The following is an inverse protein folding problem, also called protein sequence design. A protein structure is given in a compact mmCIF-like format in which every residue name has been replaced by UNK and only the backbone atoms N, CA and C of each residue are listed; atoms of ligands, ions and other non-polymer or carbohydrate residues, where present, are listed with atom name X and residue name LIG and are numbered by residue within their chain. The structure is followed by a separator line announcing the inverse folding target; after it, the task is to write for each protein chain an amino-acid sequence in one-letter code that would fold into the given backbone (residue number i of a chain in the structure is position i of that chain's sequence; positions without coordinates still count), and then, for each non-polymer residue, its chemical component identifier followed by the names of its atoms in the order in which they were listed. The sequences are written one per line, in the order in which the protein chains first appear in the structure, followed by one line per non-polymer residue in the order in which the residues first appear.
data_IF_836771218839
#
_entry.id   IF_836771218839
#
_cell.length_a   1.000
_cell.length_b   1.000
_cell.length_c   1.000
_cell.angle_alpha   90.00
_cell.angle_beta   90.00
_cell.angle_gamma   90.00
#
_symmetry.space_group_name_H-M   'P 1'
#
loop_
_entity.id
_entity.type
_entity.pdbx_description
1 polymer ?
#
# COMPACT_ATOMS: atom_id res chain seq x y z
N UNK A 1 57.03 -15.86 26.33
CA UNK A 1 56.41 -14.39 26.41
C UNK A 1 54.76 -14.87 26.42
N UNK A 2 54.13 -15.69 27.27
CA UNK A 2 53.09 -15.98 27.14
C UNK A 2 51.67 -14.30 27.21
N UNK A 3 51.13 -14.34 26.11
CA UNK A 3 49.83 -13.62 26.01
C UNK A 3 48.29 -14.44 26.13
N UNK A 4 47.92 -14.43 27.03
CA UNK A 4 46.42 -15.47 27.00
C UNK A 4 45.81 -14.07 26.53
N UNK A 5 44.99 -14.53 25.51
CA UNK A 5 43.54 -13.82 25.18
C UNK A 5 42.25 -14.52 25.81
N UNK A 6 42.04 -13.78 26.85
CA UNK A 6 41.04 -14.32 27.46
C UNK A 6 39.45 -13.80 26.36
N UNK A 7 38.97 -14.99 25.88
CA UNK A 7 37.67 -14.79 24.99
C UNK A 7 36.11 -14.17 26.13
N UNK A 8 35.95 -13.82 25.79
CA UNK A 8 34.47 -13.13 27.03
C UNK A 8 33.45 -14.07 26.07
N UNK A 9 32.71 -14.79 26.51
CA UNK A 9 30.88 -15.40 26.01
C UNK A 9 30.22 -14.45 25.99
N UNK A 10 29.53 -13.53 25.04
CA UNK A 10 28.76 -12.62 24.56
C UNK A 10 27.91 -13.44 24.81
N UNK A 11 27.01 -13.33 25.97
CA UNK A 11 25.24 -13.72 26.28
C UNK A 11 24.66 -13.03 25.41
N UNK A 12 24.08 -14.00 24.54
CA UNK A 12 22.80 -13.02 23.83
C UNK A 12 21.83 -13.31 24.45
N UNK A 13 20.94 -12.38 25.08
CA UNK A 13 19.87 -11.93 25.73
C UNK A 13 18.70 -11.77 24.87
N UNK A 14 17.84 -13.48 25.19
CA UNK A 14 16.75 -13.36 24.32
C UNK A 14 15.88 -12.63 24.77
N UNK A 15 15.45 -11.56 24.09
CA UNK A 15 14.44 -10.65 24.64
C UNK A 15 13.12 -11.72 24.60
N UNK A 16 12.57 -11.79 25.78
CA UNK A 16 11.41 -12.41 25.55
C UNK A 16 10.47 -11.75 24.51
N UNK A 17 10.24 -11.69 23.67
CA UNK A 17 8.94 -10.92 22.95
C UNK A 17 7.41 -11.36 23.21
N UNK A 18 7.13 -10.67 23.80
CA UNK A 18 5.84 -11.14 24.17
C UNK A 18 4.78 -11.14 23.30
N UNK A 19 3.61 -11.84 22.81
CA UNK A 19 3.01 -12.34 21.90
C UNK A 19 2.00 -11.67 22.18
N UNK A 20 2.06 -10.65 21.65
CA UNK A 20 0.32 -9.44 22.12
C UNK A 20 -0.36 -10.16 21.22
N UNK A 21 -0.85 -10.67 19.99
CA UNK A 21 -1.65 -11.83 19.44
C UNK A 21 -1.80 -12.15 19.87
N UNK A 22 -0.76 -13.69 21.11
CA UNK A 22 -1.76 -14.88 21.90
C UNK A 22 -2.63 -13.94 22.94
N UNK A 23 -2.00 -12.90 23.66
CA UNK A 23 -2.47 -12.35 24.78
C UNK A 23 -3.80 -11.79 24.00
N UNK A 24 -3.67 -11.19 22.83
CA UNK A 24 -5.13 -10.41 22.48
C UNK A 24 -6.35 -11.73 22.70
N UNK A 25 -5.56 -12.84 21.94
CA UNK A 25 -6.47 -14.15 21.64
C UNK A 25 -6.98 -14.71 22.70
N UNK A 26 -6.06 -14.96 24.08
CA UNK A 26 -6.90 -15.34 25.47
C UNK A 26 -7.55 -14.33 26.03
N UNK A 27 -7.05 -13.01 25.83
CA UNK A 27 -8.01 -12.14 26.51
C UNK A 27 -9.65 -12.31 25.87
N UNK A 28 -9.67 -12.64 24.68
CA UNK A 28 -10.66 -12.54 23.58
C UNK A 28 -11.83 -13.99 24.36
N UNK A 29 -11.12 -14.99 24.49
CA UNK A 29 -11.22 -16.11 24.84
C UNK A 29 -12.01 -16.58 26.49
N UNK A 30 -11.38 -15.51 27.06
CA UNK A 30 -12.16 -15.32 28.50
C UNK A 30 -12.68 -14.09 28.57
N UNK A 31 -13.26 -13.69 27.92
CA UNK A 31 -14.50 -12.63 27.84
C UNK A 31 -15.27 -12.74 28.92
N UNK A 32 -15.79 -14.16 29.09
CA UNK A 32 -17.23 -14.89 29.43
C UNK A 32 -16.59 -14.41 31.16
N UNK A 33 -16.06 -14.95 31.47
CA UNK A 33 -15.43 -14.46 32.56
C UNK A 33 -15.03 -13.48 33.30
N UNK A 34 -14.48 -12.44 32.47
CA UNK A 34 -14.28 -10.88 32.80
C UNK A 34 -15.24 -10.57 33.21
N UNK A 35 -16.45 -10.49 32.05
CA UNK A 35 -17.83 -9.60 32.26
C UNK A 35 -18.69 -10.29 33.61
N UNK A 36 -18.50 -11.30 33.87
CA UNK A 36 -18.99 -12.26 34.95
C UNK A 36 -18.66 -11.50 36.37
N UNK A 37 -17.34 -11.24 36.22
CA UNK A 37 -16.30 -10.80 37.38
C UNK A 37 -16.78 -9.25 37.51
N UNK A 38 -16.87 -8.71 36.91
CA UNK A 38 -17.55 -7.24 36.05
C UNK A 38 -18.87 -6.96 36.67
N UNK A 39 -19.94 -8.03 36.36
CA UNK A 39 -21.20 -7.71 36.59
C UNK A 39 -21.52 -8.38 38.17
N UNK A 40 -20.39 -9.17 38.55
CA UNK A 40 -20.25 -9.30 39.92
C UNK A 40 -19.99 -8.20 41.12
N UNK A 41 -18.68 -7.47 40.29
CA UNK A 41 -18.35 -6.36 41.15
C UNK A 41 -19.47 -4.83 41.25
N UNK A 42 -20.23 -4.88 39.97
CA UNK A 42 -20.90 -3.86 39.58
C UNK A 42 -22.40 -4.25 41.08
N UNK A 43 -22.83 -5.19 41.02
CA UNK A 43 -23.85 -5.71 41.69
C UNK A 43 -23.26 -5.40 43.24
N UNK A 44 -22.29 -6.19 44.20
CA UNK A 44 -21.97 -5.30 45.04
C UNK A 44 -21.91 -3.85 45.31
N UNK A 45 -20.86 -3.31 44.16
CA UNK A 45 -20.86 -1.89 44.80
C UNK A 45 -22.07 -1.34 44.55
N UNK A 46 -22.62 -1.85 43.83
CA UNK A 46 -24.47 -0.93 43.82
C UNK A 46 -25.23 -1.42 45.12
N UNK A 47 -24.98 -2.74 45.47
CA UNK A 47 -25.89 -3.27 46.76
C UNK A 47 -25.45 -2.74 48.22
N UNK A 48 -24.29 -1.55 48.22
CA UNK A 48 -23.14 -0.70 49.74
C UNK A 48 -24.19 0.53 49.34
N UNK A 49 -24.53 1.22 48.11
CA UNK A 49 -25.32 1.90 48.05
C UNK A 49 -26.64 2.23 48.14
N UNK A 50 -27.37 1.33 47.63
CA UNK A 50 -28.39 0.91 48.46
C UNK A 50 -29.42 1.20 49.40
N UNK A 51 -28.56 0.68 50.56
CA UNK A 51 -28.79 0.28 51.57
C UNK A 51 -28.90 2.49 52.68
N UNK A 52 -28.47 3.20 51.26
CA UNK A 52 -28.20 4.94 51.42
C UNK A 52 -29.93 5.01 51.43
N UNK A 53 -30.77 4.87 50.20
CA UNK A 53 -31.85 4.83 49.59
C UNK A 53 -33.24 5.18 50.33
N UNK A 54 -33.00 4.31 51.46
CA UNK A 54 -34.26 3.76 52.57
C UNK A 54 -34.59 5.17 53.04
N UNK A 55 -33.61 5.98 53.05
CA UNK A 55 -33.64 7.13 54.04
C UNK A 55 -34.06 8.73 53.48
N UNK A 56 -34.02 8.83 51.90
CA UNK A 56 -33.95 10.23 51.27
C UNK A 56 -35.33 10.49 51.17
N UNK A 57 -35.47 11.79 50.92
CA UNK A 57 -37.14 12.62 51.02
C UNK A 57 -37.21 12.63 49.27
N UNK A 58 -38.82 12.95 49.22
CA UNK A 58 -39.58 12.69 47.85
C UNK A 58 -38.49 14.18 46.92
N UNK A 59 -38.12 13.62 45.12
CA UNK A 59 -37.78 14.73 44.12
C UNK A 59 -38.87 15.48 43.59
N UNK A 60 -39.10 16.67 43.51
CA UNK A 60 -40.17 17.82 42.52
C UNK A 60 -39.95 16.66 41.60
N UNK A 61 -41.40 17.08 40.95
CA UNK A 61 -41.40 17.05 38.83
C UNK A 61 -40.74 17.57 38.24
N UNK A 62 -40.33 19.02 38.67
CA UNK A 62 -39.35 19.81 37.89
C UNK A 62 -38.15 19.57 37.89
N UNK A 63 -37.12 18.61 39.36
CA UNK A 63 -36.20 18.00 39.13
C UNK A 63 -35.60 17.04 38.51
N UNK A 64 -36.89 15.55 38.35
CA UNK A 64 -37.36 14.55 37.37
C UNK A 64 -36.80 15.41 36.05
N UNK A 65 -37.63 15.99 35.44
CA UNK A 65 -37.75 16.79 33.89
C UNK A 65 -35.94 17.08 33.74
N UNK A 66 -35.53 17.90 34.41
CA UNK A 66 -33.98 18.05 34.26
C UNK A 66 -33.02 17.43 34.42
N UNK A 67 -33.16 16.35 35.24
CA UNK A 67 -32.41 15.54 35.08
C UNK A 67 -32.64 14.22 34.41
N UNK A 68 -33.60 14.08 33.83
CA UNK A 68 -34.10 13.60 32.74
C UNK A 68 -33.34 13.73 31.17
N UNK A 69 -33.76 15.61 31.10
CA UNK A 69 -32.96 16.14 29.79
C UNK A 69 -31.16 16.01 29.92
N UNK A 70 -30.62 16.08 31.16
CA UNK A 70 -29.46 16.07 31.38
C UNK A 70 -28.76 14.90 31.44
N UNK A 71 -29.56 13.98 31.55
CA UNK A 71 -29.07 12.26 31.60
C UNK A 71 -29.54 11.93 30.25
N UNK A 72 -30.25 12.65 29.12
CA UNK A 72 -30.23 12.47 27.73
C UNK A 72 -29.23 13.16 26.87
N UNK A 73 -28.36 13.90 27.27
CA UNK A 73 -27.61 14.92 26.94
C UNK A 73 -26.34 14.39 27.41
N UNK A 74 -26.09 13.87 28.41
CA UNK A 74 -24.87 13.07 28.86
C UNK A 74 -24.90 11.71 28.12
N UNK A 75 -26.08 10.52 27.83
CA UNK A 75 -26.16 9.92 27.10
C UNK A 75 -25.73 10.16 25.55
N UNK A 76 -26.32 11.05 25.16
CA UNK A 76 -25.68 11.27 23.52
C UNK A 76 -24.75 11.98 23.74
N UNK A 77 -23.96 12.23 24.97
CA UNK A 77 -22.28 12.46 24.26
C UNK A 77 -21.34 11.10 24.41
N UNK A 78 -22.42 10.22 24.88
CA UNK A 78 -21.58 9.35 25.29
C UNK A 78 -21.72 8.02 23.77
N UNK A 79 -22.58 8.59 23.53
CA UNK A 79 -22.69 7.78 21.92
C UNK A 79 -22.29 8.22 20.79
N UNK A 80 -22.39 9.89 20.95
CA UNK A 80 -21.09 9.95 19.76
C UNK A 80 -19.62 9.94 19.78
N UNK A 81 -19.12 9.57 21.17
CA UNK A 81 -18.02 8.89 21.69
C UNK A 81 -17.79 7.65 21.20
N UNK A 82 -18.71 7.10 21.34
CA UNK A 82 -18.79 5.55 21.03
C UNK A 82 -18.82 4.93 19.50
N UNK A 83 -19.47 6.23 18.91
CA UNK A 83 -19.41 6.55 17.28
C UNK A 83 -17.93 6.88 16.56
N UNK A 84 -17.30 7.73 17.24
CA UNK A 84 -16.12 8.50 17.17
C UNK A 84 -14.91 7.53 17.10
N UNK A 85 -15.23 6.50 18.23
CA UNK A 85 -14.72 5.27 18.15
C UNK A 85 -14.06 4.39 17.19
N UNK A 86 -15.76 4.35 17.04
CA UNK A 86 -16.25 2.69 15.77
C UNK A 86 -15.54 3.43 14.80
N UNK A 87 -15.69 4.54 13.73
CA UNK A 87 -15.49 5.25 12.93
C UNK A 87 -13.97 5.25 13.31
N UNK A 88 -12.84 5.88 14.18
CA UNK A 88 -11.53 5.66 14.28
C UNK A 88 -11.16 4.09 13.76
N UNK A 89 -11.44 3.11 14.17
CA UNK A 89 -10.91 2.02 13.73
C UNK A 89 -10.79 1.62 12.78
N UNK A 90 -12.24 1.79 12.11
CA UNK A 90 -12.65 1.39 10.79
C UNK A 90 -11.51 2.17 9.68
N UNK A 91 -11.59 3.53 10.18
CA UNK A 91 -10.61 4.42 8.87
C UNK A 91 -9.11 4.02 9.45
N UNK A 92 -8.86 3.81 10.52
CA UNK A 92 -7.84 4.13 11.30
C UNK A 92 -7.04 2.75 10.39
N UNK A 93 -7.20 1.67 10.30
CA UNK A 93 -7.17 0.54 9.80
C UNK A 93 -7.20 0.86 8.51
N UNK A 94 -8.09 1.33 7.40
CA UNK A 94 -7.90 1.32 5.93
C UNK A 94 -6.35 2.12 5.83
N UNK A 95 -6.32 3.19 6.77
CA UNK A 95 -5.71 4.56 6.38
C UNK A 95 -4.23 4.05 6.27
N UNK A 96 -3.91 2.58 7.62
CA UNK A 96 -2.63 1.91 7.69
C UNK A 96 -2.15 1.53 6.60
N UNK A 97 -3.35 0.40 6.40
CA UNK A 97 -3.26 -0.34 4.51
C UNK A 97 -2.52 0.56 3.61
N UNK A 98 -3.26 1.70 3.30
CA UNK A 98 -3.28 2.48 1.97
C UNK A 98 -1.68 3.07 2.55
N UNK A 99 -1.35 3.92 3.50
CA UNK A 99 0.05 3.96 3.91
C UNK A 99 1.28 2.92 3.68
N UNK A 100 0.73 1.92 4.22
CA UNK A 100 1.63 0.19 3.91
C UNK A 100 1.86 0.29 2.13
N UNK A 101 0.77 0.52 1.62
CA UNK A 101 1.05 -0.25 0.02
C UNK A 101 2.02 1.09 -0.53
N UNK A 102 1.08 2.84 -0.53
CA UNK A 102 2.29 3.89 -0.79
C UNK A 102 3.60 3.76 -0.58
N UNK A 103 3.88 3.08 0.63
CA UNK A 103 5.01 3.43 1.00
C UNK A 103 6.22 1.94 0.27
N UNK A 104 5.65 0.64 0.02
CA UNK A 104 6.08 -0.20 -0.77
C UNK A 104 6.30 0.55 -2.03
N UNK A 105 5.11 1.23 -2.66
CA UNK A 105 4.83 1.52 -4.13
C UNK A 105 6.28 2.89 -4.42
N UNK A 106 6.25 3.99 -3.22
CA UNK A 106 7.35 4.46 -3.08
C UNK A 106 8.95 3.46 -3.02
N UNK A 107 9.39 2.70 -2.14
CA UNK A 107 10.17 1.95 -2.03
C UNK A 107 10.75 1.27 -3.47
N UNK A 108 9.51 0.86 -4.49
CA UNK A 108 9.83 0.20 -5.41
C UNK A 108 10.57 1.29 -6.42
N UNK A 109 9.60 2.62 -6.62
CA UNK A 109 9.90 3.20 -7.54
C UNK A 109 11.22 3.79 -7.35
N UNK A 110 11.95 4.24 -5.91
CA UNK A 110 13.25 4.83 -5.54
C UNK A 110 13.86 3.66 -6.32
N UNK A 111 13.75 2.16 -5.69
CA UNK A 111 14.88 1.36 -6.40
C UNK A 111 14.82 1.53 -7.68
N UNK A 112 13.65 1.51 -8.05
CA UNK A 112 13.89 1.71 -10.08
C UNK A 112 14.41 2.59 -10.68
N UNK A 113 14.59 4.22 -9.54
CA UNK A 113 15.14 5.34 -10.08
C UNK A 113 16.50 4.68 -9.65
N UNK A 114 17.12 4.23 -8.74
CA UNK A 114 18.65 4.47 -8.61
C UNK A 114 19.13 3.25 -9.41
N UNK A 115 18.77 2.31 -9.80
CA UNK A 115 18.66 1.08 -11.06
C UNK A 115 18.65 1.32 -12.46
N UNK A 116 17.47 2.16 -12.44
CA UNK A 116 16.90 2.01 -13.94
C UNK A 116 17.82 2.76 -14.74
N UNK A 117 18.29 2.22 -15.95
CA UNK A 117 19.24 2.67 -17.24
C UNK A 117 18.56 4.28 -17.61
N UNK A 118 17.38 4.57 -17.89
CA UNK A 118 16.32 5.22 -18.43
C UNK A 118 16.90 6.31 -17.54
N UNK A 119 17.04 6.40 -15.91
CA UNK A 119 16.98 7.44 -15.27
C UNK A 119 18.32 8.20 -14.95
N UNK A 120 19.06 6.94 -15.59
CA UNK A 120 20.63 6.62 -15.00
C UNK A 120 21.20 7.78 -16.53
N UNK A 121 20.88 7.68 -17.52
CA UNK A 121 20.69 8.52 -18.60
C UNK A 121 21.36 10.02 -18.67
N UNK A 122 22.27 10.87 -19.21
CA UNK A 122 22.38 11.74 -19.35
C UNK A 122 21.79 12.36 -20.74
N UNK A 123 20.11 12.66 -20.94
CA UNK A 123 19.76 12.92 -21.76
C UNK A 123 20.28 14.02 -22.83
N UNK A 124 21.83 15.20 -22.22
CA UNK A 124 22.19 16.00 -23.53
C UNK A 124 23.13 15.22 -24.05
N UNK A 125 23.83 13.90 -23.50
CA UNK A 125 24.74 13.26 -23.88
C UNK A 125 24.88 11.47 -24.61
N UNK A 126 23.18 10.96 -24.97
CA UNK A 126 23.18 9.72 -25.29
C UNK A 126 23.59 9.03 -26.12
N UNK A 127 23.81 8.10 -25.96
CA UNK A 127 23.72 7.15 -27.49
C UNK A 127 22.40 6.53 -27.61
N UNK A 128 21.92 6.66 -28.98
CA UNK A 128 20.75 6.24 -29.32
C UNK A 128 21.30 4.81 -30.88
N UNK A 129 21.12 3.64 -30.84
CA UNK A 129 21.21 2.80 -31.92
C UNK A 129 20.11 2.39 -32.15
N UNK A 130 19.60 2.77 -33.35
CA UNK A 130 18.45 2.82 -34.11
C UNK A 130 18.94 1.86 -35.16
N UNK A 131 17.26 1.14 -35.66
CA UNK A 131 17.27 0.08 -36.76
C UNK A 131 15.99 0.82 -37.26
N UNK A 132 15.74 0.83 -38.44
CA UNK A 132 14.49 1.16 -39.48
C UNK A 132 14.18 -0.30 -39.98
N UNK A 133 13.01 -0.92 -39.82
CA UNK A 133 11.94 -1.99 -40.37
C UNK A 133 11.06 -1.57 -41.51
N UNK A 134 11.42 -2.28 -42.21
CA UNK A 134 10.16 -1.99 -43.76
C UNK A 134 9.32 -3.63 -42.85
N UNK A 135 8.34 -3.76 -43.17
CA UNK A 135 7.00 -4.97 -43.39
C UNK A 135 6.47 -4.52 -44.20
N UNK A 136 6.61 -5.73 -45.24
CA UNK A 136 5.78 -5.71 -46.66
C UNK A 136 4.64 -6.37 -46.68
N UNK A 137 3.63 -5.82 -46.10
CA UNK A 137 2.63 -6.61 -46.16
C UNK A 137 1.58 -7.75 -47.30
N UNK A 138 2.28 -7.52 -48.73
CA UNK A 138 2.01 -8.12 -49.71
C UNK A 138 0.89 -7.08 -50.27
N UNK A 139 -0.04 -6.15 -49.67
CA UNK A 139 -1.10 -5.48 -50.05
C UNK A 139 -0.66 -4.73 -51.29
N UNK A 140 -1.91 -5.29 -52.17
CA UNK A 140 -1.97 -4.09 -53.42
C UNK A 140 -4.05 -3.98 -53.08
N UNK A 141 -3.58 -2.16 -53.67
CA UNK A 141 -4.97 -2.06 -54.16
C UNK A 141 -4.97 -2.34 -55.91
N UNK A 142 -6.28 -2.91 -55.51
CA UNK A 142 -6.67 -3.23 -56.98
C UNK A 142 -7.68 -2.40 -57.98
N UNK A 143 -6.83 -1.72 -59.13
CA UNK A 143 -7.77 -0.55 -59.44
C UNK A 143 -9.26 -1.31 -60.42
N UNK A 144 -10.11 -0.30 -60.41
CA UNK A 144 -11.28 -0.45 -61.14
C UNK A 144 -11.91 -2.06 -59.66
N UNK A 145 -11.29 -2.62 -58.92
CA UNK A 145 -12.67 -3.08 -57.91
C UNK A 145 -13.68 -2.86 -57.03
N UNK A 146 -14.70 -3.35 -57.19
CA UNK A 146 -15.89 -2.19 -55.97
C UNK A 146 -15.40 -2.84 -54.86
N UNK A 147 -14.53 -3.65 -54.45
CA UNK A 147 -14.06 -4.54 -53.05
C UNK A 147 -13.01 -4.65 -52.73
N UNK A 148 -12.00 -4.14 -52.07
CA UNK A 148 -10.71 -3.85 -51.37
C UNK A 148 -10.63 -4.90 -50.33
N UNK A 149 -9.55 -5.39 -49.86
CA UNK A 149 -9.42 -6.35 -49.11
C UNK A 149 -9.27 -4.71 -48.10
N UNK A 150 -9.10 -5.27 -46.97
CA UNK A 150 -8.35 -4.48 -45.67
C UNK A 150 -7.03 -4.84 -46.05
N UNK A 151 -6.39 -3.82 -45.51
CA UNK A 151 -4.84 -3.60 -45.64
C UNK A 151 -4.61 -4.01 -43.94
N UNK A 152 -3.38 -5.16 -44.12
CA UNK A 152 -3.16 -5.89 -42.92
C UNK A 152 -1.82 -4.92 -41.83
N UNK A 153 -1.22 -4.22 -43.37
CA UNK A 153 0.00 -3.49 -42.59
C UNK A 153 -0.16 -2.56 -41.22
N UNK A 154 -1.56 -1.94 -41.02
CA UNK A 154 -1.65 -1.73 -39.47
C UNK A 154 -0.93 -2.71 -38.01
N UNK A 155 -1.57 -3.75 -38.79
CA UNK A 155 -2.09 -4.44 -38.16
C UNK A 155 -1.01 -4.99 -37.31
N UNK A 156 -0.19 -5.84 -38.89
CA UNK A 156 1.15 -6.32 -38.32
C UNK A 156 1.98 -5.07 -37.66
N UNK A 157 2.58 -3.72 -37.71
CA UNK A 157 3.07 -2.73 -37.19
C UNK A 157 3.03 -3.09 -35.78
N UNK A 158 1.69 -2.85 -35.55
CA UNK A 158 0.97 -3.04 -34.19
C UNK A 158 1.66 -4.65 -33.07
N UNK A 159 1.35 -5.70 -34.40
CA UNK A 159 1.80 -6.93 -33.63
C UNK A 159 3.26 -7.18 -33.40
N UNK A 160 4.25 -6.24 -34.65
CA UNK A 160 5.65 -6.05 -34.24
C UNK A 160 6.06 -5.17 -32.69
N UNK A 161 5.49 -4.51 -33.04
CA UNK A 161 5.91 -2.80 -31.75
C UNK A 161 5.44 -4.01 -30.46
N UNK A 162 4.26 -4.95 -30.34
CA UNK A 162 4.18 -5.68 -29.18
C UNK A 162 4.73 -6.08 -28.56
N UNK A 163 4.90 -6.81 -29.88
CA UNK A 163 6.16 -8.19 -29.21
C UNK A 163 7.48 -7.68 -29.50
N UNK A 164 8.06 -6.50 -29.45
CA UNK A 164 9.33 -6.28 -29.33
C UNK A 164 9.76 -5.61 -27.99
N UNK A 165 8.58 -4.76 -27.71
CA UNK A 165 7.97 -4.57 -26.24
C UNK A 165 7.78 -5.18 -25.29
N UNK A 166 8.42 -6.75 -25.72
CA UNK A 166 6.91 -7.90 -25.03
C UNK A 166 8.44 -8.29 -24.12
N UNK A 167 7.93 -8.98 -23.13
CA UNK A 167 8.70 -9.79 -21.40
C UNK A 167 9.66 -10.48 -22.60
N UNK A 168 9.69 -11.62 -23.60
CA UNK A 168 10.63 -12.10 -23.97
C UNK A 168 11.59 -11.53 -24.65
N UNK A 169 11.81 -10.58 -25.49
CA UNK A 169 12.56 -9.64 -26.39
C UNK A 169 13.01 -8.80 -25.42
N UNK A 170 12.48 -8.00 -24.28
CA UNK A 170 12.69 -7.35 -23.56
C UNK A 170 14.11 -7.98 -22.32
N UNK A 171 13.30 -9.76 -22.01
CA UNK A 171 14.33 -10.05 -20.92
C UNK A 171 15.53 -10.78 -22.26
N UNK A 172 15.38 -10.52 -23.49
CA UNK A 172 16.81 -10.97 -24.31
C UNK A 172 17.63 -9.83 -24.30
N UNK A 173 16.86 -8.36 -24.32
CA UNK A 173 18.05 -7.41 -24.63
C UNK A 173 18.34 -7.44 -22.85
N UNK A 174 17.67 -7.55 -21.85
CA UNK A 174 18.45 -7.23 -20.66
C UNK A 174 19.67 -8.31 -20.21
N UNK A 175 19.76 -9.36 -20.72
CA UNK A 175 20.36 -10.43 -20.66
C UNK A 175 21.73 -10.05 -21.07
N UNK A 176 21.72 -9.09 -22.30
CA UNK A 176 22.69 -8.78 -23.22
C UNK A 176 23.44 -7.69 -22.61
N UNK A 177 22.92 -7.22 -21.64
CA UNK A 177 23.84 -5.73 -21.12
C UNK A 177 23.53 -6.67 -19.58
N UNK A 178 23.12 -6.90 -19.20
CA UNK A 178 23.34 -8.22 -17.96
C UNK A 178 22.38 -7.37 -16.81
N UNK A 179 21.59 -6.80 -17.04
CA UNK A 179 20.44 -5.91 -16.05
C UNK A 179 19.31 -6.89 -16.20
N UNK A 180 18.53 -6.57 -14.47
CA UNK A 180 17.44 -6.72 -14.77
C UNK A 180 16.34 -6.03 -15.98
N UNK A 181 15.23 -7.09 -16.65
CA UNK A 181 14.30 -6.21 -17.38
C UNK A 181 13.66 -5.16 -16.83
N UNK A 182 13.36 -5.67 -15.35
CA UNK A 182 12.64 -3.87 -14.62
C UNK A 182 13.40 -2.78 -15.34
N UNK A 183 14.36 -2.49 -15.15
CA UNK A 183 15.67 -1.51 -15.37
C UNK A 183 15.86 -0.89 -16.78
N UNK A 184 15.48 -1.71 -17.38
CA UNK A 184 15.52 -1.53 -19.00
C UNK A 184 14.04 -0.74 -19.50
N UNK A 185 12.82 -0.91 -18.73
CA UNK A 185 11.87 0.17 -19.04
C UNK A 185 12.28 1.76 -19.58
N UNK A 186 11.67 1.75 -20.45
CA UNK A 186 11.75 2.74 -20.90
C UNK A 186 12.94 3.78 -22.21
N UNK A 187 13.85 2.39 -22.18
CA UNK A 187 15.51 2.85 -22.84
C UNK A 187 15.22 2.30 -24.32
N UNK A 188 13.99 1.21 -24.69
CA UNK A 188 13.83 0.93 -25.60
C UNK A 188 12.56 1.85 -26.07
N UNK A 189 12.41 2.08 -27.20
CA UNK A 189 10.94 3.12 -28.20
C UNK A 189 10.94 2.49 -29.52
N UNK A 190 9.44 1.92 -29.84
CA UNK A 190 8.85 1.50 -31.22
C UNK A 190 8.59 2.70 -31.71
N UNK A 191 8.31 3.76 -32.85
CA UNK A 191 7.51 4.47 -33.46
C UNK A 191 7.40 3.90 -34.58
N UNK A 192 6.13 3.87 -35.11
CA UNK A 192 5.38 3.24 -36.12
C UNK A 192 5.22 4.74 -37.21
N UNK A 193 5.56 4.90 -38.56
CA UNK A 193 5.62 5.76 -39.54
C UNK A 193 4.60 5.61 -40.19
N UNK A 194 3.62 6.97 -40.32
CA UNK A 194 2.55 7.04 -40.90
C UNK A 194 2.66 8.12 -42.20
N UNK A 195 2.22 8.08 -43.70
CA UNK A 195 2.37 8.98 -44.07
C UNK A 195 1.07 9.95 -43.84
N UNK A 196 1.24 11.50 -44.51
CA UNK A 196 0.63 12.97 -44.63
C UNK A 196 -1.56 12.30 -44.50
N UNK A 197 -1.45 11.30 -44.89
CA UNK A 197 -2.82 11.06 -44.71
C UNK A 197 -2.76 10.00 -43.29
N UNK A 198 -2.22 9.71 -42.35
CA UNK A 198 -2.43 8.99 -41.25
C UNK A 198 -2.60 7.76 -41.24
N UNK A 199 -2.10 6.98 -42.79
CA UNK A 199 -1.77 5.58 -43.03
C UNK A 199 -0.32 5.10 -43.12
N UNK A 200 -0.79 3.93 -42.57
CA UNK A 200 1.07 3.07 -42.13
C UNK A 200 1.71 2.91 -43.18
N UNK A 201 2.71 3.68 -43.42
CA UNK A 201 3.42 3.07 -45.00
C UNK A 201 4.19 1.86 -44.72
N UNK A 202 4.55 0.54 -43.31
CA UNK A 202 4.63 -0.15 -43.23
C UNK A 202 6.16 0.41 -42.74
N UNK A 203 6.70 1.07 -42.18
CA UNK A 203 8.03 1.65 -41.99
C UNK A 203 7.61 2.07 -39.98
N UNK A 204 8.62 1.01 -39.37
CA UNK A 204 9.01 1.39 -37.52
C UNK A 204 10.44 1.54 -37.62
N UNK A 205 10.72 2.58 -36.88
CA UNK A 205 11.88 2.69 -36.06
C UNK A 205 12.06 2.45 -34.57
N UNK A 206 12.97 1.42 -34.63
CA UNK A 206 13.27 0.96 -33.35
C UNK A 206 14.51 1.66 -32.45
N UNK A 207 14.46 2.19 -31.39
CA UNK A 207 15.20 2.63 -30.68
C UNK A 207 15.90 2.45 -29.69
N UNK A 208 16.99 1.92 -29.64
CA UNK A 208 17.73 1.63 -28.02
C UNK A 208 18.74 2.61 -27.42
N UNK A 209 18.23 3.51 -26.02
CA UNK A 209 19.10 4.47 -25.57
C UNK A 209 20.00 3.73 -24.20
N UNK A 210 21.43 4.33 -24.68
CA UNK A 210 21.86 3.78 -23.64
C UNK A 210 23.28 5.13 -23.13
N UNK A 211 24.41 4.79 -22.12
CA UNK A 211 25.10 5.79 -21.58
C UNK A 211 26.23 5.86 -22.56
N UNK A 212 26.65 4.60 -22.83
CA UNK A 212 27.68 3.91 -24.15
C UNK A 212 27.32 3.61 -25.32
N UNK A 213 27.84 3.86 -26.81
CA UNK A 213 27.77 2.86 -27.66
C UNK A 213 27.40 1.37 -27.91
N UNK A 214 28.14 0.82 -27.03
CA UNK A 214 28.22 -0.53 -27.12
C UNK A 214 26.97 -0.97 -26.00
N UNK A 215 26.63 -0.69 -25.48
CA UNK A 215 25.49 -1.20 -24.50
C UNK A 215 24.15 -0.84 -25.42
N UNK A 216 23.84 0.05 -25.80
CA UNK A 216 22.99 0.90 -27.24
C UNK A 216 22.85 -0.55 -28.21
N UNK A 217 24.27 -0.49 -28.99
CA UNK A 217 24.03 -1.68 -29.79
C UNK A 217 23.89 -2.88 -29.14
N UNK A 218 24.28 -3.42 -28.25
CA UNK A 218 23.73 -4.76 -27.48
C UNK A 218 22.60 -4.57 -27.39
N UNK A 219 21.59 -3.93 -26.76
CA UNK A 219 20.32 -4.03 -26.97
C UNK A 219 19.29 -3.88 -27.65
N UNK A 220 19.53 -3.13 -29.27
CA UNK A 220 18.99 -3.21 -30.19
C UNK A 220 19.62 -4.75 -31.09
N UNK A 221 20.56 -4.94 -31.01
CA UNK A 221 20.95 -6.38 -31.53
C UNK A 221 20.76 -7.21 -30.97
N UNK A 222 20.29 -7.37 -29.50
CA UNK A 222 19.39 -8.48 -28.88
C UNK A 222 18.09 -8.52 -29.28
N UNK A 223 17.74 -7.54 -29.67
CA UNK A 223 16.04 -7.08 -30.19
C UNK A 223 15.69 -7.49 -31.69
N UNK A 224 17.04 -6.95 -32.38
CA UNK A 224 16.89 -7.94 -33.81
C UNK A 224 16.85 -8.72 -34.10
N UNK A 225 17.94 -9.70 -33.08
CA UNK A 225 17.93 -10.81 -33.20
C UNK A 225 16.38 -12.09 -32.75
N UNK A 226 15.40 -11.11 -32.32
CA UNK A 226 14.38 -11.85 -31.87
C UNK A 226 13.17 -11.67 -33.21
N UNK A 227 13.78 -11.23 -34.37
CA UNK A 227 12.54 -10.80 -35.50
C UNK A 227 12.22 -12.30 -35.92
N UNK A 228 12.93 -12.78 -36.42
CA UNK A 228 12.45 -14.43 -36.77
C UNK A 228 11.16 -14.47 -36.09
N UNK A 229 11.65 -15.05 -34.64
CA UNK A 229 9.93 -15.18 -33.83
C UNK A 229 9.27 -14.57 -34.17
N UNK A 230 9.62 -13.25 -33.88
CA UNK A 230 8.59 -12.25 -34.22
C UNK A 230 7.83 -12.04 -35.78
N UNK A 231 8.18 -12.48 -36.53
CA UNK A 231 8.23 -12.70 -37.69
C UNK A 231 6.97 -14.10 -37.57
N UNK A 232 7.20 -14.90 -37.50
CA UNK A 232 6.80 -16.42 -37.02
C UNK A 232 5.01 -16.13 -36.67
N UNK A 233 5.54 -15.55 -35.33
CA UNK A 233 4.05 -14.85 -34.23
C UNK A 233 3.08 -14.18 -34.88
N UNK A 234 3.58 -13.39 -35.70
CA UNK A 234 2.90 -12.36 -36.74
C UNK A 234 1.85 -13.06 -37.59
N UNK A 235 2.64 -13.17 -38.29
CA UNK A 235 2.34 -14.43 -39.63
C UNK A 235 1.20 -15.32 -39.39
N UNK A 236 1.42 -16.10 -38.07
CA UNK A 236 0.68 -16.96 -38.10
C UNK A 236 -0.85 -15.93 -37.18
N UNK A 237 -0.38 -14.79 -36.99
CA UNK A 237 -1.43 -13.89 -36.06
C UNK A 237 -2.32 -12.82 -37.09
N UNK A 238 -1.53 -12.92 -38.11
CA UNK A 238 -2.40 -11.83 -38.83
C UNK A 238 -2.46 -12.17 -40.51
N UNK A 239 -1.22 -11.72 -41.17
CA UNK A 239 -0.72 -13.25 -42.68
C UNK A 239 0.62 -12.96 -42.87
N UNK A 240 1.04 -13.64 -43.77
CA UNK A 240 2.03 -14.09 -44.57
C UNK A 240 2.11 -12.02 -44.65
N UNK A 241 3.94 -12.31 -44.56
CA UNK A 241 4.49 -10.69 -45.08
C UNK A 241 6.21 -11.28 -45.08
N UNK A 242 6.72 -10.18 -45.06
CA UNK A 242 7.95 -9.96 -44.89
C UNK A 242 8.79 -9.01 -44.51
N UNK A 243 9.46 -8.98 -43.53
CA UNK A 243 10.40 -7.82 -42.75
C UNK A 243 11.66 -8.11 -42.96
N UNK A 244 12.59 -6.83 -42.99
CA UNK A 244 13.52 -6.62 -43.61
C UNK A 244 14.37 -5.24 -42.89
N UNK A 245 15.50 -5.13 -42.22
CA UNK A 245 16.20 -4.23 -41.62
C UNK A 245 16.49 -3.06 -43.17
N UNK A 246 15.92 -1.68 -43.03
CA UNK A 246 16.46 -0.89 -44.27
C UNK A 246 17.43 -0.26 -43.97
N UNK A 247 17.55 0.53 -42.45
CA UNK A 247 18.82 0.88 -41.97
C UNK A 247 19.00 0.67 -40.64
N UNK A 248 20.70 1.00 -40.17
CA UNK A 248 20.78 0.98 -38.78
C UNK A 248 22.06 1.90 -38.51
N UNK A 249 21.71 2.69 -37.87
CA UNK A 249 22.81 3.67 -37.05
C UNK A 249 22.89 3.49 -35.39
N UNK A 250 24.26 4.29 -35.34
CA UNK A 250 24.28 4.31 -34.26
C UNK A 250 24.91 6.13 -34.20
N UNK A 251 24.37 6.77 -32.69
CA UNK A 251 24.46 8.27 -32.66
C UNK A 251 24.74 8.99 -31.51
N UNK A 252 25.68 10.13 -31.34
CA UNK A 252 25.52 9.96 -29.94
C UNK A 252 24.79 11.68 -29.86
N UNK A 253 23.82 11.82 -28.71
CA UNK A 253 23.36 13.62 -28.94
C UNK A 253 22.50 13.54 -27.56
N UNK A 254 21.54 14.95 -27.96
CA UNK A 254 20.15 14.99 -26.98
C UNK A 254 19.30 14.22 -27.18
N UNK A 255 18.34 13.18 -26.81
CA UNK A 255 17.15 12.95 -26.90
C UNK A 255 16.54 13.34 -26.19
N UNK A 256 15.42 14.57 -26.82
CA UNK A 256 13.79 14.84 -25.80
C UNK A 256 12.81 13.98 -25.90
N UNK A 257 12.97 12.84 -25.81
CA UNK A 257 11.76 11.82 -25.84
C UNK A 257 12.23 10.95 -24.39
N UNK A 258 13.65 11.08 -24.24
CA UNK A 258 14.17 10.64 -23.01
C UNK A 258 13.97 11.37 -21.93
N UNK A 259 14.72 12.53 -22.00
CA UNK A 259 13.95 14.01 -21.06
C UNK A 259 12.19 13.99 -20.59
N UNK A 260 11.42 13.36 -21.35
CA UNK A 260 10.15 13.87 -21.39
C UNK A 260 9.76 12.33 -21.03
N UNK A 261 10.12 11.50 -21.04
CA UNK A 261 9.77 9.62 -20.33
C UNK A 261 10.69 9.97 -18.32
N UNK A 262 11.78 10.65 -18.23
CA UNK A 262 12.45 10.96 -17.19
C UNK A 262 11.84 11.59 -16.56
N UNK A 263 11.09 12.43 -17.14
CA UNK A 263 9.92 13.62 -16.11
C UNK A 263 9.28 13.04 -15.88
N UNK A 264 8.11 12.33 -16.31
CA UNK A 264 7.59 11.58 -16.19
C UNK A 264 7.42 10.67 -14.95
N UNK A 265 8.51 9.62 -15.15
CA UNK A 265 9.00 8.86 -13.88
C UNK A 265 8.97 9.85 -12.44
N UNK A 266 9.36 10.96 -12.60
CA UNK A 266 9.94 11.68 -11.45
C UNK A 266 8.42 12.31 -10.85
N UNK A 267 7.95 12.28 -11.72
CA UNK A 267 6.30 12.84 -11.41
C UNK A 267 5.40 12.07 -10.69
N UNK A 268 6.18 10.51 -10.95
CA UNK A 268 5.29 9.25 -9.75
C UNK A 268 5.99 9.57 -8.78
N UNK A 269 7.38 8.90 -8.41
CA UNK A 269 7.68 9.57 -7.47
C UNK A 269 7.39 10.84 -6.18
N UNK A 270 7.16 11.58 -7.01
CA UNK A 270 6.73 12.68 -6.46
C UNK A 270 5.02 12.61 -6.21
N UNK A 271 4.22 12.35 -7.02
CA UNK A 271 3.18 11.84 -6.65
C UNK A 271 2.82 10.91 -5.36
N UNK A 272 3.43 10.00 -5.73
CA UNK A 272 3.58 9.11 -3.93
C UNK A 272 3.91 9.30 -3.19
N UNK A 273 5.08 10.14 -2.72
CA UNK A 273 5.55 11.17 -1.71
C UNK A 273 3.90 11.80 -1.15
N UNK A 274 3.36 12.93 -2.29
CA UNK A 274 2.72 13.53 -1.77
C UNK A 274 1.29 13.08 -1.60
N UNK A 275 1.18 11.41 -1.58
CA UNK A 275 0.01 10.57 -1.41
C UNK A 275 0.17 9.98 0.01
N UNK A 276 1.52 9.64 0.26
CA UNK A 276 1.94 9.56 1.44
C UNK A 276 1.36 10.58 2.74
N UNK A 277 2.36 11.76 2.14
CA UNK A 277 2.33 12.76 3.12
C UNK A 277 0.61 13.43 3.36
N UNK A 278 -0.56 13.18 2.58
CA UNK A 278 -2.13 13.19 2.80
C UNK A 278 -2.46 11.93 3.42
N UNK A 279 -2.17 10.60 3.40
CA UNK A 279 -2.43 9.84 4.14
C UNK A 279 -1.84 10.13 5.68
N UNK A 280 -0.94 10.93 6.09
CA UNK A 280 -0.57 11.44 7.36
C UNK A 280 -0.96 12.35 7.96
N UNK A 281 -1.50 12.70 6.72
CA UNK A 281 -2.43 14.38 7.69
C UNK A 281 -3.18 13.73 7.63
N UNK A 282 -4.30 13.09 7.32
CA UNK A 282 -5.34 12.05 7.21
C UNK A 282 -5.55 11.41 8.75
N UNK A 283 -4.43 10.92 8.42
CA UNK A 283 -4.57 10.05 10.31
C UNK A 283 -4.38 10.82 11.12
N UNK A 284 -3.62 11.70 11.26
CA UNK A 284 -3.30 12.69 12.17
C UNK A 284 -4.52 13.51 12.83
N UNK A 285 -5.49 13.72 11.61
CA UNK A 285 -6.82 14.49 11.92
C UNK A 285 -7.68 13.41 12.54
N UNK A 286 -7.50 12.42 12.22
CA UNK A 286 -8.52 10.97 12.94
C UNK A 286 -8.06 11.20 14.47
N UNK A 287 -6.94 10.99 15.17
CA UNK A 287 -6.06 10.82 16.10
C UNK A 287 -7.13 12.72 16.97
N UNK A 288 -6.97 13.49 15.94
CA UNK A 288 -7.35 14.79 16.43
C UNK A 288 -8.67 14.92 16.84
N UNK A 289 -9.55 14.31 16.11
CA UNK A 289 -10.98 13.91 15.84
C UNK A 289 -11.39 13.16 17.62
N UNK A 290 -10.73 12.16 17.17
CA UNK A 290 -11.18 10.55 18.63
C UNK A 290 -10.79 11.54 19.95
N UNK A 291 -9.81 12.46 20.09
CA UNK A 291 -9.34 13.09 21.45
C UNK A 291 -10.11 13.83 21.41
N UNK A 292 -10.88 14.68 20.61
CA UNK A 292 -11.40 15.58 21.11
C UNK A 292 -12.89 15.30 21.43
N UNK A 293 -13.12 14.09 21.12
CA UNK A 293 -14.77 13.62 21.25
C UNK A 293 -14.41 12.89 22.64
N UNK A 294 -13.07 12.37 22.53
CA UNK A 294 -12.51 11.61 23.86
C UNK A 294 -12.89 12.93 25.06
N UNK A 295 -12.45 13.77 25.18
CA UNK A 295 -12.18 15.09 26.08
C UNK A 295 -13.74 15.81 26.16
N UNK A 296 -14.79 15.87 25.31
CA UNK A 296 -16.06 16.12 25.36
C UNK A 296 -16.76 15.21 26.50
N UNK A 297 -16.41 13.73 25.99
CA UNK A 297 -16.93 13.05 26.64
C UNK A 297 -16.10 12.88 28.49
N UNK A 298 -15.24 13.09 28.55
CA UNK A 298 -14.59 13.00 29.43
C UNK A 298 -15.06 14.24 30.43
N UNK A 299 -15.08 15.28 29.91
CA UNK A 299 -15.35 16.59 30.55
C UNK A 299 -17.03 16.85 30.50
N UNK A 300 -18.16 16.33 30.22
CA UNK A 300 -19.18 15.46 30.59
C UNK A 300 -19.50 15.18 32.00
N UNK A 301 -20.02 15.66 32.54
CA UNK A 301 -20.23 15.43 34.27
C UNK A 301 -21.70 14.56 34.23
N UNK A 302 -21.97 13.26 34.62
CA UNK A 302 -23.03 12.26 34.89
C UNK A 302 -23.72 13.30 36.02
N UNK A 303 -25.25 13.45 35.61
CA UNK A 303 -26.19 14.07 36.20
C UNK A 303 -27.20 13.54 37.20
N UNK A 304 -26.30 14.31 38.31
CA UNK A 304 -27.06 13.72 39.87
C UNK A 304 -28.45 14.38 39.99
N UNK A 305 -29.19 13.50 40.73
CA UNK A 305 -30.44 14.35 40.99
C UNK A 305 -30.16 14.67 42.72
N UNK A 306 -30.34 15.84 42.68
CA UNK A 306 -30.24 16.82 44.32
C UNK A 306 -31.55 16.31 44.79
N UNK A 307 -30.80 15.48 45.61
CA UNK A 307 -32.02 14.92 47.04
C UNK A 307 -32.02 13.29 46.95
N UNK A 308 -31.79 12.49 46.11
CA UNK A 308 -32.10 10.81 45.96
C UNK A 308 -30.75 10.26 45.58
N UNK A 309 -30.80 9.29 46.60
CA UNK A 309 -29.87 7.86 46.71
C UNK A 309 -29.99 7.54 45.45
N UNK A 310 -30.34 7.68 44.47
CA UNK A 310 -30.59 6.35 42.75
C UNK A 310 -29.06 7.32 42.05
N UNK A 311 -28.51 8.26 42.31
CA UNK A 311 -27.56 8.77 41.06
C UNK A 311 -26.55 8.31 41.98
N UNK A 312 -26.37 8.56 43.26
CA UNK A 312 -25.17 7.13 44.06
C UNK A 312 -24.92 5.97 43.36
N UNK A 313 -25.92 4.91 43.55
CA UNK A 313 -26.27 3.85 43.12
C UNK A 313 -25.48 3.32 41.84
N UNK A 314 -26.30 4.21 40.89
CA UNK A 314 -25.71 4.36 39.30
C UNK A 314 -24.29 4.30 39.08
N UNK A 315 -23.77 5.37 39.89
CA UNK A 315 -22.09 5.20 39.88
C UNK A 315 -21.53 4.84 40.62
N UNK A 316 -21.75 3.94 41.76
CA UNK A 316 -21.17 2.75 42.58
C UNK A 316 -21.42 1.76 41.46
N UNK A 317 -22.37 1.42 40.59
CA UNK A 317 -22.45 0.14 39.50
C UNK A 317 -21.60 0.40 38.59
N UNK A 318 -21.48 2.05 37.89
CA UNK A 318 -20.84 1.86 36.76
C UNK A 318 -19.33 1.70 37.10
N UNK A 319 -18.35 2.35 38.38
CA UNK A 319 -17.30 2.24 38.97
C UNK A 319 -17.14 1.20 39.08
N UNK A 320 -18.03 0.04 39.75
CA UNK A 320 -18.15 -1.32 40.15
C UNK A 320 -17.49 -2.43 39.12
N UNK A 321 -18.29 -1.85 37.94
CA UNK A 321 -18.07 -2.52 36.56
C UNK A 321 -16.92 -2.31 35.82
N UNK A 322 -16.53 -0.97 35.78
CA UNK A 322 -15.00 -0.91 35.39
C UNK A 322 -14.20 -1.58 36.14
N UNK A 323 -13.69 -1.47 37.38
CA UNK A 323 -12.84 -2.03 38.29
C UNK A 323 -12.80 -3.43 38.26
N UNK A 324 -13.99 -3.34 38.70
CA UNK A 324 -14.13 -5.57 37.91
C UNK A 324 -13.24 -6.14 37.08
N UNK A 325 -13.97 -5.00 35.70
CA UNK A 325 -13.01 -5.39 34.45
C UNK A 325 -11.66 -5.25 34.12
N UNK A 326 -11.20 -4.27 34.91
CA UNK A 326 -9.52 -4.29 34.85
C UNK A 326 -8.99 -5.18 35.52
N UNK A 327 -9.69 -5.34 36.83
CA UNK A 327 -9.08 -6.33 37.73
C UNK A 327 -8.79 -7.59 37.28
N UNK A 328 -9.98 -8.05 36.55
CA UNK A 328 -10.30 -9.55 35.77
C UNK A 328 -9.08 -9.27 34.85
N UNK A 329 -9.01 -8.50 33.79
CA UNK A 329 -8.62 -8.48 32.60
C UNK A 329 -7.01 -8.47 33.17
N UNK A 330 -6.59 -7.69 34.56
CA UNK A 330 -5.36 -7.82 35.17
C UNK A 330 -4.92 -8.91 35.64
N UNK A 331 -5.55 -10.03 36.41
CA UNK A 331 -5.75 -11.58 36.73
C UNK A 331 -5.30 -12.23 35.36
N UNK A 332 -5.73 -12.46 34.29
CA UNK A 332 -5.42 -13.16 32.88
C UNK A 332 -4.64 -12.32 32.19
N UNK A 333 -4.02 -11.23 32.27
CA UNK A 333 -2.54 -10.99 31.54
C UNK A 333 -1.54 -11.47 32.66
N UNK A 334 -1.77 -11.12 33.90
CA UNK A 334 -0.73 -11.91 35.10
C UNK A 334 -0.40 -13.53 34.79
N UNK A 335 -1.68 -13.88 35.02
CA UNK A 335 -1.72 -15.71 34.73
C UNK A 335 -1.16 -15.61 33.36
N UNK A 336 -1.38 -15.53 32.29
CA UNK A 336 -0.81 -15.56 30.78
C UNK A 336 0.85 -15.66 30.72
N UNK A 337 1.53 -13.98 32.11
CA UNK A 337 2.76 -14.37 31.62
C UNK A 337 3.46 -15.39 32.60
N UNK A 338 2.49 -16.06 34.07
CA UNK A 338 3.57 -16.73 35.06
C UNK A 338 3.06 -18.18 33.92
N UNK A 339 1.99 -18.53 33.13
CA UNK A 339 2.32 -19.57 32.47
C UNK A 339 3.30 -19.76 31.25
N UNK A 340 3.38 -18.86 30.88
CA UNK A 340 5.06 -18.28 30.10
C UNK A 340 6.08 -18.55 30.85
N UNK A 341 6.50 -18.46 31.91
CA UNK A 341 7.51 -18.58 32.61
C UNK A 341 7.51 -19.75 33.07
N UNK A 342 6.29 -20.48 33.19
CA UNK A 342 6.83 -21.85 34.25
C UNK A 342 7.43 -22.81 32.60
N UNK A 343 6.62 -22.87 31.64
CA UNK A 343 7.33 -23.26 30.68
C UNK A 343 8.29 -23.13 30.16
N UNK A 344 8.83 -22.18 30.72
CA UNK A 344 10.55 -21.89 30.19
C UNK A 344 11.26 -22.56 31.37
N UNK A 345 10.57 -22.62 32.51
CA UNK A 345 11.50 -23.20 33.83
C UNK A 345 11.33 -24.89 33.49
N UNK A 346 10.46 -25.56 32.93
CA UNK A 346 10.65 -27.07 32.29
C UNK A 346 11.51 -27.63 31.48
N UNK A 347 12.49 -26.45 30.81
CA UNK A 347 13.13 -27.29 29.42
C UNK A 347 14.12 -26.83 29.99
N UNK A 348 14.85 -26.50 31.00
CA UNK A 348 16.34 -26.62 31.79
C UNK A 348 16.25 -27.65 32.72
#
# INVERSE_FOLDING_TARGET
MNENQTTYPTGAQDEEEIDLVALMMTLLHKLKPILLTAVVCAVIAGGLAGVKILRGGAVSAEDQVAYEEALAEYQQKEKDYEFAVQQYELTAKSNEDAQSSVQEALKQAQDYAEKSLLKNLDVYNVWTAQADLYIDSGYKIQPGSAYQNVDPTGALLAAYQKQLVSGDSMNAAADAVGVDVRYLKGVVTVELSQNDSGEYNGVMTLQAYAADQQTAEKILNALLGRLDLIHDKAAAAVCSHSVRVIDQSVTQGVSTELRALQQTSNEDVQNLQSQLVELQSARQALDDNLASAKSTWESAEEPALDGGAASSVAKYLLIGFLLGGVLACGVVVVKFLLDGMVYSACLL
#
